data_IF_187952480955
#
_entry.id   IF_187952480955
#
_cell.length_a   1.000
_cell.length_b   1.000
_cell.length_c   1.000
_cell.angle_alpha   90.00
_cell.angle_beta   90.00
_cell.angle_gamma   90.00
#
_symmetry.space_group_name_H-M   'P 1'
#
loop_
_entity.id
_entity.type
_entity.pdbx_description
1 polymer ?
#
# COMPACT_ATOMS: atom_id res chain seq x y z
N UNK A 1 18.52 16.54 49.15
CA UNK A 1 17.87 16.34 48.80
C UNK A 1 17.57 16.56 47.62
N UNK A 2 17.83 16.01 47.69
CA UNK A 2 17.45 15.93 46.98
C UNK A 2 17.58 15.70 45.86
N UNK A 3 17.17 15.75 45.94
CA UNK A 3 16.64 15.09 44.90
C UNK A 3 16.70 14.87 44.10
N UNK A 4 17.17 15.10 44.37
CA UNK A 4 16.73 14.89 43.71
C UNK A 4 16.57 14.27 42.97
N UNK A 5 16.13 14.78 42.84
CA UNK A 5 16.08 14.49 41.87
C UNK A 5 15.28 14.20 41.10
N UNK A 6 15.35 14.66 41.60
CA UNK A 6 15.02 14.39 40.83
C UNK A 6 14.68 14.15 39.53
N UNK A 7 14.74 14.11 39.77
CA UNK A 7 14.86 13.85 38.85
C UNK A 7 14.41 13.44 38.20
N UNK A 8 14.51 13.24 37.99
CA UNK A 8 13.92 13.17 37.40
C UNK A 8 13.88 12.65 36.48
N UNK A 9 13.64 13.04 36.64
CA UNK A 9 13.11 13.27 35.69
C UNK A 9 12.91 12.26 34.99
N UNK A 10 12.91 12.82 35.11
CA UNK A 10 12.84 12.83 33.92
C UNK A 10 12.54 12.45 33.27
N UNK A 11 13.03 12.07 33.27
CA UNK A 11 12.58 12.08 32.49
C UNK A 11 12.19 11.78 31.89
N UNK A 12 12.51 11.89 31.88
CA UNK A 12 12.08 11.28 31.15
C UNK A 12 11.79 11.27 30.57
N UNK A 13 11.63 11.17 30.42
CA UNK A 13 11.31 11.71 29.63
C UNK A 13 11.12 11.16 29.05
N UNK A 14 12.06 11.02 29.09
CA UNK A 14 11.76 11.23 28.18
C UNK A 14 11.24 10.85 27.27
N UNK A 15 10.95 10.46 27.25
CA UNK A 15 11.75 10.37 26.61
C UNK A 15 10.94 9.67 26.19
N UNK A 16 10.78 10.14 26.02
CA UNK A 16 10.69 9.75 25.27
C UNK A 16 10.26 9.55 24.30
N UNK A 17 10.15 9.32 24.22
CA UNK A 17 10.12 10.11 23.95
C UNK A 17 9.20 9.69 22.81
N UNK A 18 10.05 9.78 22.82
CA UNK A 18 10.06 9.54 22.17
C UNK A 18 9.57 9.16 21.47
N UNK A 19 9.76 8.97 21.45
CA UNK A 19 9.39 9.09 20.62
C UNK A 19 9.23 8.38 19.61
N UNK A 20 9.19 9.09 19.47
CA UNK A 20 8.68 9.02 19.06
C UNK A 20 8.46 8.69 18.39
N UNK A 21 8.52 9.02 18.04
CA UNK A 21 7.77 8.84 17.77
C UNK A 21 7.87 8.97 16.53
N UNK A 22 8.09 9.40 16.44
CA UNK A 22 8.10 8.86 15.06
C UNK A 22 7.71 8.79 14.60
N UNK A 23 8.02 8.56 14.64
CA UNK A 23 7.61 8.17 13.98
C UNK A 23 6.64 7.94 12.63
N UNK A 24 5.95 8.59 12.35
CA UNK A 24 5.13 8.56 11.92
C UNK A 24 5.32 9.13 10.79
N UNK A 25 6.51 9.41 10.32
CA UNK A 25 6.80 9.86 9.20
C UNK A 25 6.18 9.94 8.09
N UNK A 26 6.08 10.71 6.95
CA UNK A 26 4.87 10.49 5.23
C UNK A 26 6.41 9.11 4.91
N UNK A 27 7.51 8.67 5.36
CA UNK A 27 7.90 7.65 4.68
C UNK A 27 7.70 6.77 5.33
N UNK A 28 7.11 6.75 5.97
CA UNK A 28 6.64 5.19 6.99
C UNK A 28 6.07 4.04 6.09
N UNK A 29 5.75 4.42 4.95
CA UNK A 29 5.25 3.47 4.35
C UNK A 29 6.73 2.45 3.88
N UNK A 30 6.97 3.35 3.18
CA UNK A 30 8.50 2.64 3.27
C UNK A 30 9.44 2.03 4.19
N UNK A 31 8.97 2.21 5.57
CA UNK A 31 9.74 1.58 6.86
C UNK A 31 9.01 0.55 7.23
N UNK A 32 7.57 0.52 6.60
CA UNK A 32 6.84 -0.77 6.92
C UNK A 32 6.41 -2.00 6.35
N UNK A 33 6.92 -2.00 5.05
CA UNK A 33 6.31 -2.79 4.29
C UNK A 33 7.59 -3.28 3.46
N UNK A 34 8.36 -4.63 3.17
CA UNK A 34 9.19 -4.83 2.26
C UNK A 34 8.92 -4.85 1.11
N UNK A 35 9.25 -4.06 0.13
CA UNK A 35 8.82 -4.00 -1.21
C UNK A 35 9.58 -4.62 -2.14
N UNK A 36 10.85 -5.13 -1.62
CA UNK A 36 12.31 -6.05 -1.97
C UNK A 36 11.48 -7.21 -3.17
N UNK A 37 12.03 -7.04 -4.17
CA UNK A 37 11.02 -8.34 -5.10
C UNK A 37 12.56 -8.36 -6.39
N UNK A 38 12.49 -8.98 -6.92
CA UNK A 38 13.35 -9.74 -8.30
C UNK A 38 12.66 -10.43 -8.89
N UNK A 39 12.29 -9.79 -10.14
CA UNK A 39 11.52 -10.74 -11.44
C UNK A 39 10.48 -10.21 -11.30
N UNK A 40 9.70 -9.36 -10.77
CA UNK A 40 8.27 -9.36 -10.91
C UNK A 40 7.81 -8.05 -10.17
N UNK A 41 6.49 -8.05 -9.82
CA UNK A 41 5.84 -7.02 -9.02
C UNK A 41 5.34 -7.77 -8.07
N UNK A 42 5.39 -7.14 -6.54
CA UNK A 42 4.99 -7.94 -5.31
C UNK A 42 4.36 -6.60 -4.10
N UNK A 43 3.17 -6.61 -4.32
CA UNK A 43 1.91 -6.11 -3.80
C UNK A 43 2.00 -5.94 -2.56
N UNK A 44 2.25 -5.49 -1.32
CA UNK A 44 2.02 -5.31 -0.23
C UNK A 44 1.36 -4.84 1.11
N UNK A 45 0.48 -3.43 0.10
CA UNK A 45 -0.67 -3.38 0.33
C UNK A 45 -1.78 -3.21 -0.34
N UNK A 46 -3.44 -3.33 -0.61
CA UNK A 46 -3.83 -3.81 0.79
C UNK A 46 -3.32 -5.33 1.47
N UNK A 47 -3.38 -5.60 2.82
CA UNK A 47 -3.26 -6.78 3.17
C UNK A 47 -4.49 -8.10 3.27
N UNK A 48 -4.34 -9.19 3.88
CA UNK A 48 -5.64 -9.77 3.92
C UNK A 48 -6.43 -9.25 5.07
N UNK A 49 -7.97 -9.49 4.90
CA UNK A 49 -8.71 -8.83 5.57
C UNK A 49 -9.29 -7.62 6.46
N UNK A 50 -8.27 -6.84 5.05
CA UNK A 50 -8.51 -5.18 5.44
C UNK A 50 -10.06 -4.96 4.98
N UNK A 51 -10.61 -3.46 5.48
CA UNK A 51 -11.96 -3.95 5.19
C UNK A 51 -11.92 -1.95 4.57
N UNK A 52 -12.60 -2.01 3.63
CA UNK A 52 -12.71 -0.78 3.12
C UNK A 52 -14.26 -0.51 2.71
N UNK A 53 -14.74 0.87 2.65
CA UNK A 53 -16.53 0.90 1.43
C UNK A 53 -16.02 1.75 0.07
N UNK A 54 -16.98 1.37 -0.28
CA UNK A 54 -17.23 1.66 -2.19
C UNK A 54 -17.20 3.43 -1.79
N UNK A 55 -16.39 3.64 -3.04
CA UNK A 55 -15.93 5.03 -2.76
C UNK A 55 -14.28 6.16 -1.72
N UNK A 56 -14.45 4.80 -1.09
CA UNK A 56 -13.05 4.73 -0.10
C UNK A 56 -11.69 5.33 -0.81
N UNK A 57 -11.24 6.15 -0.59
CA UNK A 57 -9.47 6.15 -1.08
C UNK A 57 -8.72 5.36 -0.38
N UNK A 58 -8.41 4.76 -1.43
CA UNK A 58 -7.00 3.21 -0.41
C UNK A 58 -5.49 4.02 -0.76
N UNK A 59 -4.33 3.55 -0.43
CA UNK A 59 -2.77 3.47 -0.97
C UNK A 59 -2.61 2.21 -1.07
N UNK A 60 -2.35 2.06 -2.53
CA UNK A 60 -1.80 0.85 -2.78
C UNK A 60 -0.05 0.71 -2.66
N UNK A 61 0.58 -0.32 -2.17
CA UNK A 61 1.90 -0.05 -1.89
C UNK A 61 2.47 -1.42 -2.09
N UNK A 62 3.25 -1.56 -3.52
CA UNK A 62 4.29 -2.35 -4.27
C UNK A 62 5.30 -2.18 -4.57
N UNK A 63 6.24 -2.88 -4.58
CA UNK A 63 7.40 -2.70 -5.50
C UNK A 63 7.55 -3.61 -7.20
N UNK A 64 8.61 -3.36 -7.49
CA UNK A 64 8.80 -4.05 -8.72
C UNK A 64 10.29 -3.55 -9.15
N UNK A 65 10.67 -4.36 -10.34
CA UNK A 65 12.14 -4.40 -11.02
C UNK A 65 11.51 -4.71 -12.42
N UNK A 66 10.41 -4.49 -12.94
CA UNK A 66 10.53 -4.44 -14.28
C UNK A 66 9.76 -3.69 -14.89
N UNK A 67 11.05 -3.30 -15.89
CA UNK A 67 10.86 -1.89 -16.76
C UNK A 67 9.75 -1.80 -17.92
N UNK A 68 8.65 -0.61 -17.50
CA UNK A 68 8.02 -0.15 -18.55
C UNK A 68 7.85 0.80 -18.39
N UNK A 69 6.35 1.41 -19.15
CA UNK A 69 6.38 2.83 -19.31
C UNK A 69 5.50 3.26 -18.46
N UNK A 70 4.67 2.28 -17.62
CA UNK A 70 3.78 2.12 -16.48
C UNK A 70 3.39 1.30 -16.24
N UNK A 71 2.74 1.60 -15.53
CA UNK A 71 1.70 0.43 -14.27
C UNK A 71 0.05 0.73 -14.45
N UNK A 72 -0.37 -0.37 -14.12
CA UNK A 72 -1.52 0.02 -14.30
C UNK A 72 -2.25 -1.02 -12.63
N UNK A 73 -3.36 -0.23 -12.22
CA UNK A 73 -4.08 -1.00 -10.74
C UNK A 73 -5.51 -1.35 -11.43
N UNK A 74 -5.39 -2.20 -10.61
CA UNK A 74 -7.02 -2.89 -11.28
C UNK A 74 -7.63 -3.73 -10.06
N UNK A 75 -8.87 -3.27 -9.87
CA UNK A 75 -9.93 -4.08 -8.93
C UNK A 75 -10.38 -5.18 -9.36
N UNK A 76 -10.01 -6.22 -9.12
CA UNK A 76 -10.89 -7.51 -9.29
C UNK A 76 -11.72 -7.84 -7.88
N UNK A 77 -13.35 -8.14 -7.97
CA UNK A 77 -14.29 -8.75 -7.30
C UNK A 77 -13.66 -10.02 -6.51
N UNK A 78 -12.81 -10.86 -7.21
CA UNK A 78 -12.92 -12.25 -7.05
C UNK A 78 -11.35 -12.72 -7.64
N UNK A 79 -11.23 -13.41 -7.95
CA UNK A 79 -9.85 -14.20 -8.38
C UNK A 79 -9.44 -14.76 -9.82
N UNK A 80 -11.15 -14.69 -10.46
CA UNK A 80 -11.72 -14.88 -11.85
C UNK A 80 -12.11 -13.55 -12.54
N UNK A 81 -12.24 -12.93 -12.23
CA UNK A 81 -13.03 -11.73 -12.40
C UNK A 81 -11.47 -10.94 -13.97
N UNK A 82 -12.48 -10.41 -14.53
CA UNK A 82 -11.31 -9.59 -15.51
C UNK A 82 -10.65 -8.46 -15.26
N UNK A 83 -11.61 -7.81 -13.93
CA UNK A 83 -11.17 -6.69 -13.29
C UNK A 83 -11.10 -5.31 -13.93
N UNK A 84 -11.37 -3.89 -13.16
CA UNK A 84 -11.60 -2.84 -13.76
C UNK A 84 -10.90 -1.67 -13.27
N UNK A 85 -10.15 -1.08 -14.61
CA UNK A 85 -9.13 0.03 -14.00
C UNK A 85 -8.99 1.21 -13.10
N UNK A 86 -9.24 1.53 -11.96
CA UNK A 86 -8.80 2.28 -10.87
C UNK A 86 -8.02 4.01 -11.31
N UNK A 87 -7.18 3.96 -12.60
CA UNK A 87 -6.84 4.96 -12.77
C UNK A 87 -7.05 5.27 -14.03
N UNK A 88 -6.82 6.79 -14.43
CA UNK A 88 -7.05 7.07 -15.91
C UNK A 88 -5.25 7.14 -16.66
N UNK A 89 -4.35 7.16 -15.76
CA UNK A 89 -3.55 6.92 -16.40
C UNK A 89 -2.64 6.21 -16.29
N UNK A 90 -1.32 5.62 -16.84
CA UNK A 90 -0.65 4.77 -16.52
C UNK A 90 0.30 5.68 -14.93
N UNK A 91 0.55 4.58 -14.18
CA UNK A 91 1.86 5.40 -13.06
C UNK A 91 2.89 5.08 -13.29
N UNK A 92 3.55 5.83 -13.04
CA UNK A 92 5.05 5.85 -13.02
C UNK A 92 5.98 5.66 -11.91
N UNK A 93 6.47 4.31 -12.21
CA UNK A 93 6.68 3.76 -10.71
C UNK A 93 8.37 3.21 -10.86
N UNK A 94 8.76 3.68 -9.60
CA UNK A 94 10.03 3.64 -9.44
C UNK A 94 10.59 2.00 -9.53
N UNK A 95 11.27 1.90 -10.47
CA UNK A 95 11.28 -0.20 -11.08
C UNK A 95 12.64 -0.39 -10.72
N UNK A 96 13.59 0.05 -9.19
CA UNK A 96 14.50 -0.61 -8.46
C UNK A 96 14.53 -1.56 -8.01
N UNK A 97 13.07 -2.71 -7.62
CA UNK A 97 13.18 -3.52 -6.70
C UNK A 97 13.46 -3.41 -5.34
N UNK A 98 13.17 -2.40 -4.93
CA UNK A 98 13.48 -1.91 -3.57
C UNK A 98 12.58 -1.05 -3.29
N UNK A 99 12.37 0.08 -3.51
CA UNK A 99 11.28 1.35 -3.14
C UNK A 99 10.02 1.05 -3.28
N UNK A 100 9.26 1.11 -2.21
CA UNK A 100 7.87 0.98 -2.33
C UNK A 100 7.11 2.19 -3.16
N UNK A 101 6.45 1.86 -4.08
CA UNK A 101 5.24 2.57 -4.68
C UNK A 101 4.08 3.05 -4.14
N UNK A 102 3.57 4.01 -3.58
CA UNK A 102 2.23 4.42 -2.73
C UNK A 102 1.85 5.19 -3.88
N UNK A 103 0.00 4.45 -4.29
CA UNK A 103 -0.42 5.40 -5.10
C UNK A 103 -1.92 5.50 -4.65
N UNK A 104 -2.46 6.63 -4.64
CA UNK A 104 -3.59 6.82 -4.28
C UNK A 104 -4.58 5.94 -4.93
N UNK A 105 -5.62 5.15 -5.00
CA UNK A 105 -7.36 4.90 -5.89
C UNK A 105 -8.07 4.86 -5.40
N UNK A 106 -9.44 5.13 -5.82
CA UNK A 106 -10.88 5.83 -5.65
C UNK A 106 -11.18 3.74 -5.75
N UNK A 107 -12.05 3.44 -4.80
CA UNK A 107 -12.69 2.00 -4.77
C UNK A 107 -14.09 2.73 -5.40
N UNK A 108 -13.94 3.36 -6.33
CA UNK A 108 -15.20 3.88 -7.39
C UNK A 108 -16.02 3.26 -8.24
N UNK A 109 -17.30 2.96 -7.55
CA UNK A 109 -18.46 2.74 -8.18
C UNK A 109 -18.36 2.60 -9.73
N UNK A 110 -18.32 3.53 -9.84
CA UNK A 110 -18.64 4.49 -11.59
C UNK A 110 -17.75 3.28 -12.39
N UNK A 111 -16.64 3.45 -11.82
CA UNK A 111 -15.61 2.21 -12.43
C UNK A 111 -16.20 0.98 -12.42
N UNK A 112 -17.00 -0.04 -11.88
CA UNK A 112 -17.45 -0.54 -11.53
C UNK A 112 -16.77 -1.32 -10.34
N UNK A 113 -15.99 -0.49 -9.23
CA UNK A 113 -15.92 -1.51 -8.05
C UNK A 113 -17.04 -1.86 -7.50
N UNK A 114 -17.26 -2.92 -6.92
CA UNK A 114 -18.53 -3.86 -6.15
C UNK A 114 -18.29 -4.24 -5.20
N UNK A 115 -19.31 -4.42 -3.90
CA UNK A 115 -18.82 -4.87 -2.53
C UNK A 115 -18.51 -6.09 -2.88
N UNK A 116 -17.60 -6.91 -1.72
CA UNK A 116 -16.91 -8.26 -2.32
C UNK A 116 -16.35 -8.43 -0.86
N UNK A 117 -16.25 -9.81 -0.50
CA UNK A 117 -15.37 -10.50 0.43
C UNK A 117 -14.29 -10.80 -0.15
N UNK A 118 -14.09 -10.79 -1.50
CA UNK A 118 -12.50 -11.70 -2.02
C UNK A 118 -12.40 -10.69 -2.89
N UNK A 119 -12.20 -9.45 -2.54
CA UNK A 119 -11.29 -8.45 -3.56
C UNK A 119 -10.17 -8.26 -3.21
N UNK A 120 -9.09 -7.84 -4.46
CA UNK A 120 -8.17 -7.82 -4.99
C UNK A 120 -7.62 -6.94 -5.74
N UNK A 121 -6.56 -6.05 -5.34
CA UNK A 121 -5.74 -5.21 -6.37
C UNK A 121 -4.66 -6.07 -7.17
N UNK A 122 -4.69 -5.83 -8.45
CA UNK A 122 -3.74 -6.03 -9.40
C UNK A 122 -3.16 -5.56 -9.39
N UNK A 123 -1.53 -5.32 -9.97
CA UNK A 123 -0.44 -4.61 -10.02
C UNK A 123 -0.09 -4.58 -11.89
N UNK A 124 0.28 -4.44 -12.33
CA UNK A 124 0.81 -4.77 -13.49
C UNK A 124 1.24 -3.83 -14.82
N UNK A 125 2.46 -3.92 -14.82
CA UNK A 125 3.07 -3.22 -16.75
C UNK A 125 2.28 -3.67 -17.37
N UNK A 126 1.86 -2.35 -17.86
CA UNK A 126 1.47 -2.46 -18.93
C UNK A 126 1.71 -3.11 -20.44
N UNK A 127 2.95 -3.20 -20.53
CA UNK A 127 3.25 -3.79 -21.55
C UNK A 127 3.81 -5.34 -21.39
N UNK A 128 3.35 -5.88 -20.02
CA UNK A 128 4.37 -7.21 -19.53
C UNK A 128 2.88 -7.64 -18.59
N UNK A 129 1.76 -7.37 -18.83
CA UNK A 129 0.84 -7.74 -17.73
C UNK A 129 0.90 -9.02 -16.89
N UNK A 130 1.66 -9.93 -17.79
CA UNK A 130 2.12 -11.47 -17.42
C UNK A 130 2.69 -11.53 -16.12
N UNK A 131 3.18 -10.20 -16.12
CA UNK A 131 4.72 -10.27 -14.73
C UNK A 131 4.08 -9.59 -13.89
N UNK A 132 2.18 -9.21 -14.21
CA UNK A 132 1.64 -8.36 -12.40
C UNK A 132 1.66 -9.28 -11.25
N UNK A 133 1.22 -8.33 -10.30
CA UNK A 133 0.59 -9.39 -9.30
C UNK A 133 -0.43 -8.98 -8.55
N UNK A 134 -0.80 -9.90 -7.29
CA UNK A 134 -2.02 -9.71 -7.27
C UNK A 134 -1.79 -9.28 -5.44
N UNK A 135 -2.50 -8.44 -4.82
CA UNK A 135 -2.58 -8.71 -3.37
C UNK A 135 -3.31 -9.52 -2.74
N UNK A 136 -3.13 -9.09 -1.29
CA UNK A 136 -4.06 -10.41 -0.45
C UNK A 136 -5.51 -10.07 -0.65
N UNK A 137 -6.25 -10.90 -0.31
CA UNK A 137 -7.80 -10.57 -0.59
C UNK A 137 -8.23 -9.81 1.02
N UNK A 138 -9.31 -9.36 0.43
CA UNK A 138 -9.78 -7.63 1.51
C UNK A 138 -11.13 -7.83 1.03
N UNK A 139 -11.76 -7.02 1.81
CA UNK A 139 -13.11 -6.75 2.31
C UNK A 139 -13.64 -5.55 1.40
N UNK A 140 -13.96 -5.07 0.73
CA UNK A 140 -15.08 -4.11 0.09
C UNK A 140 -16.61 -4.27 0.11
N UNK A 141 -16.93 -2.91 1.53
CA UNK A 141 -18.18 -2.47 1.66
C UNK A 141 -19.34 -1.48 0.80
N UNK A 142 -20.52 -1.65 0.71
CA UNK A 142 -21.27 -0.67 0.30
C UNK A 142 -20.93 0.39 1.20
#
# INVERSE_FOLDING_TARGET
MKFSHALLLASSLAFFACGGDDDDSPTGANSRYDCSVTGGVKVVYPTISEQFKIGQEITVVFGTDIEDNGYKIVFKKNASDMGVDLLEEAYDAVMDGKTCNEVKVKLDAKRGVEPTLTGIIRVAPYNKQNKGNNSELFIVKE
#
